data_IF_884346713183
#
_entry.id   IF_884346713183
#
_cell.length_a   1.000
_cell.length_b   1.000
_cell.length_c   1.000
_cell.angle_alpha   90.00
_cell.angle_beta   90.00
_cell.angle_gamma   90.00
#
_symmetry.space_group_name_H-M   'P 1'
#
loop_
_entity.id
_entity.type
_entity.pdbx_description
1 polymer ?
#
# COMPACT_ATOMS: atom_id res chain seq x y z
N UNK A 1 3.82 2.43 35.52
CA UNK A 1 2.66 1.20 36.29
C UNK A 1 3.13 2.05 37.89
N UNK A 2 1.90 2.20 38.33
CA UNK A 2 2.00 2.40 40.16
C UNK A 2 2.17 0.87 41.06
N UNK A 3 2.65 1.20 42.02
CA UNK A 3 3.13 0.01 42.64
C UNK A 3 2.23 -0.75 43.59
N UNK A 4 1.24 -2.08 42.88
CA UNK A 4 0.34 -2.70 43.65
C UNK A 4 -0.39 -3.36 42.41
N UNK A 5 -0.49 -4.09 43.02
CA UNK A 5 -1.35 -5.65 41.99
C UNK A 5 -2.58 -4.96 41.73
N UNK A 6 -2.69 -4.18 39.83
CA UNK A 6 -3.41 -3.52 40.06
C UNK A 6 -4.57 -4.78 39.11
N UNK A 7 -6.40 -4.34 39.36
CA UNK A 7 -7.62 -5.40 38.84
C UNK A 7 -7.23 -5.61 37.47
N UNK A 8 -7.63 -6.71 37.27
CA UNK A 8 -7.13 -7.54 35.97
C UNK A 8 -7.66 -7.05 35.17
N UNK A 9 -8.93 -5.88 35.02
CA UNK A 9 -9.69 -5.72 34.04
C UNK A 9 -8.88 -4.34 33.94
N UNK A 10 -8.29 -3.37 34.29
CA UNK A 10 -7.13 -2.54 34.09
C UNK A 10 -6.56 -2.55 33.40
N UNK A 11 -5.73 -3.93 33.85
CA UNK A 11 -4.33 -4.13 33.08
C UNK A 11 -5.01 -4.58 31.33
N UNK A 12 -6.26 -5.56 31.68
CA UNK A 12 -6.44 -5.70 30.22
C UNK A 12 -7.49 -4.63 29.38
N UNK A 13 -7.42 -3.00 29.89
CA UNK A 13 -8.07 -1.97 28.99
C UNK A 13 -6.76 -1.09 28.65
N UNK A 14 -5.89 -1.09 29.95
CA UNK A 14 -4.63 -0.41 29.62
C UNK A 14 -3.77 -1.10 28.26
N UNK A 15 -3.83 -2.52 28.25
CA UNK A 15 -3.31 -2.98 26.92
C UNK A 15 -4.31 -2.87 25.70
N UNK A 16 -4.73 -3.20 25.84
CA UNK A 16 -6.30 -2.79 24.32
C UNK A 16 -5.88 -1.29 24.16
N UNK A 17 -6.13 -0.06 24.87
CA UNK A 17 -5.36 1.16 24.76
C UNK A 17 -4.28 1.09 24.00
N UNK A 18 -3.48 0.96 24.70
CA UNK A 18 -1.68 0.72 23.95
C UNK A 18 -1.84 -0.38 22.91
N UNK A 19 -2.29 -1.31 22.59
CA UNK A 19 -2.69 -1.88 20.98
C UNK A 19 -2.69 -0.97 19.94
N UNK A 20 -3.02 0.58 20.35
CA UNK A 20 -3.83 1.07 19.38
C UNK A 20 -2.58 2.48 18.63
N UNK A 21 -1.77 1.89 19.42
CA UNK A 21 -0.01 2.94 18.98
C UNK A 21 0.61 1.72 18.20
N UNK A 22 0.29 0.53 18.48
CA UNK A 22 0.89 -0.35 17.35
C UNK A 22 0.64 -0.09 15.80
N UNK A 23 1.13 0.12 14.73
CA UNK A 23 0.54 0.94 13.75
C UNK A 23 -0.03 -0.54 12.88
N UNK A 24 0.82 -1.74 13.14
CA UNK A 24 0.53 -2.87 12.30
C UNK A 24 -1.17 -3.54 12.99
N UNK A 25 -1.47 -3.09 14.11
CA UNK A 25 -2.74 -3.63 14.76
C UNK A 25 -3.53 -2.70 14.53
N UNK A 26 -2.92 -1.21 14.17
CA UNK A 26 -3.97 -0.23 13.65
C UNK A 26 -4.56 -0.40 12.38
N UNK A 27 -3.20 -0.64 11.36
CA UNK A 27 -3.85 -0.87 9.62
C UNK A 27 -4.86 -2.33 9.74
N UNK A 28 -4.47 -3.00 10.63
CA UNK A 28 -5.70 -4.23 10.75
C UNK A 28 -7.02 -4.27 10.77
N UNK A 29 -6.83 -3.51 12.11
CA UNK A 29 -8.38 -2.77 12.62
C UNK A 29 -8.86 -2.05 12.14
N UNK A 30 -8.44 -1.18 11.90
CA UNK A 30 -8.91 -0.22 11.00
C UNK A 30 -9.57 -0.19 9.49
N UNK A 31 -9.13 -2.15 8.83
CA UNK A 31 -8.94 -2.36 7.15
C UNK A 31 -8.77 -1.40 6.27
N UNK A 32 -7.70 -0.82 6.52
CA UNK A 32 -6.88 0.38 5.55
C UNK A 32 -6.43 -0.20 4.64
N UNK A 33 -6.40 -1.48 4.67
CA UNK A 33 -6.01 -2.68 3.72
C UNK A 33 -6.78 -2.73 2.37
N UNK A 34 -8.40 -2.57 2.77
CA UNK A 34 -9.51 -3.19 2.39
C UNK A 34 -10.39 -1.78 1.50
N UNK A 35 -9.96 -0.76 2.44
CA UNK A 35 -10.93 0.99 2.18
C UNK A 35 -9.96 1.33 1.25
N UNK A 36 -8.70 1.26 1.23
CA UNK A 36 -7.38 2.38 0.92
C UNK A 36 -6.37 2.04 -0.72
N UNK A 37 -6.25 0.58 -0.11
CA UNK A 37 -5.47 -0.17 -1.29
C UNK A 37 -6.19 -0.31 -2.44
N UNK A 38 -5.12 0.19 -3.29
CA UNK A 38 -5.52 -0.44 -4.61
C UNK A 38 -6.20 -1.64 -5.10
N UNK A 39 -5.48 -2.73 -4.45
CA UNK A 39 -5.40 -3.83 -4.82
C UNK A 39 -6.65 -4.53 -3.54
N UNK A 40 -7.48 -3.79 -2.50
CA UNK A 40 -8.19 -4.58 -2.24
C UNK A 40 -8.05 -5.51 -1.32
N UNK A 41 -6.44 -5.74 -0.61
CA UNK A 41 -6.02 -6.67 0.07
C UNK A 41 -5.86 -7.88 -0.40
N UNK A 42 -5.80 -8.02 -1.75
CA UNK A 42 -5.45 -9.09 -3.11
C UNK A 42 -3.78 -9.17 -3.26
N UNK A 43 -3.24 -9.89 -3.43
CA UNK A 43 -1.53 -9.75 -3.62
C UNK A 43 -1.17 -9.28 -5.38
N UNK A 44 -2.67 -10.01 -6.33
CA UNK A 44 -2.00 -9.54 -7.23
C UNK A 44 -3.30 -8.30 -7.85
N UNK A 45 -3.57 -7.93 -8.97
CA UNK A 45 -4.33 -7.29 -9.74
C UNK A 45 -4.29 -7.75 -11.27
N UNK A 46 -4.84 -7.56 -12.29
CA UNK A 46 -5.37 -7.42 -13.51
C UNK A 46 -5.38 -5.85 -13.91
N UNK A 47 -5.26 -5.48 -14.80
CA UNK A 47 -5.17 -4.07 -15.82
C UNK A 47 -4.38 -3.66 -16.95
N UNK A 48 -4.97 -2.67 -17.41
CA UNK A 48 -5.00 -2.03 -18.71
C UNK A 48 -4.30 -1.27 -18.67
N UNK A 49 -2.99 -1.03 -19.94
CA UNK A 49 -1.85 -0.21 -19.63
C UNK A 49 -2.69 1.09 -20.52
N UNK A 50 -2.46 2.55 -19.72
CA UNK A 50 -2.90 3.69 -20.73
C UNK A 50 -1.62 4.52 -21.40
N UNK A 51 -0.79 4.22 -20.42
CA UNK A 51 0.79 5.47 -20.84
C UNK A 51 1.50 5.03 -20.24
N UNK A 52 3.01 5.14 -20.99
CA UNK A 52 4.39 5.16 -20.64
C UNK A 52 4.75 6.47 -19.99
N UNK A 53 4.97 6.24 -18.82
CA UNK A 53 5.95 7.49 -18.09
C UNK A 53 6.78 6.91 -17.51
N UNK A 54 7.99 8.49 -17.66
CA UNK A 54 9.24 8.43 -17.01
C UNK A 54 9.20 9.05 -15.35
N UNK A 55 9.60 8.61 -14.34
CA UNK A 55 9.65 8.64 -13.25
C UNK A 55 10.82 9.33 -12.91
N UNK A 56 11.44 10.40 -12.92
CA UNK A 56 12.51 11.10 -12.30
C UNK A 56 13.32 10.14 -10.72
N UNK A 57 14.28 9.55 -10.85
CA UNK A 57 15.19 8.99 -9.53
C UNK A 57 15.20 10.24 -8.87
N UNK A 58 14.64 10.14 -7.15
CA UNK A 58 14.92 10.82 -6.25
C UNK A 58 16.60 11.18 -6.22
N UNK A 59 16.58 12.39 -6.30
CA UNK A 59 18.17 13.30 -6.08
C UNK A 59 18.96 12.10 -4.68
N UNK A 60 20.50 11.70 -4.56
CA UNK A 60 21.33 12.01 -5.46
C UNK A 60 21.55 11.45 -6.95
N UNK A 61 20.62 10.76 -7.18
CA UNK A 61 20.88 10.04 -8.45
C UNK A 61 20.40 10.43 -9.56
N UNK A 62 20.71 10.79 -11.15
CA UNK A 62 20.28 11.41 -12.53
C UNK A 62 20.08 9.88 -13.42
N UNK A 63 18.98 9.43 -13.01
CA UNK A 63 18.25 8.15 -13.65
C UNK A 63 16.62 8.19 -14.23
N UNK A 64 16.50 7.90 -15.03
CA UNK A 64 14.81 8.26 -15.36
C UNK A 64 13.81 6.12 -15.20
N UNK A 65 13.68 6.16 -14.61
CA UNK A 65 12.69 4.87 -14.00
C UNK A 65 11.55 4.66 -15.10
N UNK A 66 11.82 4.00 -15.87
CA UNK A 66 10.79 3.54 -16.89
C UNK A 66 9.32 2.75 -15.93
N UNK A 67 8.30 3.34 -16.19
CA UNK A 67 6.71 3.75 -15.46
C UNK A 67 6.09 3.33 -16.65
N UNK A 68 4.96 2.63 -16.27
CA UNK A 68 3.64 2.36 -16.88
C UNK A 68 2.21 2.65 -16.21
N UNK A 69 1.55 3.87 -16.28
CA UNK A 69 -0.04 3.53 -16.02
C UNK A 69 -1.11 2.56 -16.30
N UNK A 70 -1.26 2.33 -15.28
CA UNK A 70 -2.28 0.99 -15.73
C UNK A 70 -3.37 1.54 -14.74
N UNK A 71 -4.80 0.83 -15.43
CA UNK A 71 -6.05 0.90 -14.66
C UNK A 71 -6.32 -0.43 -14.09
N UNK A 72 -6.64 -0.80 -12.99
CA UNK A 72 -7.35 -1.77 -12.78
C UNK A 72 -8.77 -2.08 -13.14
N UNK A 73 -8.84 -3.86 -13.74
CA UNK A 73 -9.93 -3.90 -14.53
C UNK A 73 -10.93 -3.76 -12.71
N UNK A 74 -10.73 -4.49 -12.08
CA UNK A 74 -11.40 -4.87 -11.09
C UNK A 74 -12.07 -3.97 -10.15
N UNK A 75 -11.55 -2.62 -10.01
CA UNK A 75 -11.43 -1.40 -9.57
C UNK A 75 -11.40 0.52 -9.92
N UNK A 76 -11.17 -0.22 -11.37
CA UNK A 76 -10.93 1.25 -12.09
C UNK A 76 -9.99 2.41 -11.50
N UNK A 77 -9.72 1.72 -10.65
CA UNK A 77 -8.67 2.67 -9.89
C UNK A 77 -7.10 2.69 -10.53
N UNK A 78 -6.40 3.90 -11.10
CA UNK A 78 -5.13 4.39 -11.64
C UNK A 78 -4.06 4.02 -10.87
N UNK A 79 -2.96 3.23 -11.12
CA UNK A 79 -2.15 3.04 -10.32
C UNK A 79 -0.47 3.35 -11.48
N UNK A 80 0.59 3.61 -11.09
CA UNK A 80 1.81 3.20 -11.67
C UNK A 80 2.29 2.62 -11.01
N UNK A 81 2.46 1.36 -11.82
CA UNK A 81 3.58 0.40 -12.12
C UNK A 81 5.15 0.18 -12.77
N UNK A 82 5.96 0.09 -11.99
CA UNK A 82 7.38 0.03 -12.43
C UNK A 82 7.83 -1.19 -13.49
N UNK A 83 7.66 -0.90 -14.80
CA UNK A 83 7.84 -1.82 -16.03
C UNK A 83 9.97 -2.17 -15.32
N UNK A 84 9.98 -2.97 -15.67
CA UNK A 84 11.73 -4.01 -15.95
C UNK A 84 11.84 -4.06 -17.54
N UNK A 85 12.62 -3.28 -18.30
CA UNK A 85 12.83 -2.78 -19.28
C UNK A 85 12.08 -3.49 -20.66
N UNK A 86 11.53 -4.75 -21.09
CA UNK A 86 10.35 -5.24 -21.48
C UNK A 86 9.01 -4.77 -21.60
N UNK A 87 8.46 -4.29 -20.36
CA UNK A 87 7.33 -3.16 -20.88
C UNK A 87 7.68 -2.15 -21.70
N UNK A 88 8.11 -1.30 -22.39
CA UNK A 88 8.49 -0.63 -23.15
C UNK A 88 8.03 -1.07 -24.69
N UNK A 89 7.67 -1.86 -24.98
CA UNK A 89 6.94 -2.65 -26.09
C UNK A 89 5.69 -2.99 -25.88
N UNK A 90 5.10 -2.87 -24.80
CA UNK A 90 3.52 -2.51 -24.10
C UNK A 90 2.82 -1.74 -25.18
N UNK A 91 2.07 -2.10 -25.75
CA UNK A 91 1.27 -0.86 -26.87
C UNK A 91 0.57 -0.47 -25.87
N UNK A 92 -0.43 0.99 -26.05
CA UNK A 92 -1.43 1.16 -25.53
C UNK A 92 -2.87 0.54 -24.86
N UNK A 93 -3.21 -0.19 -24.47
CA UNK A 93 -4.24 -0.90 -24.44
C UNK A 93 -4.19 -2.07 -24.32
N UNK A 94 -2.95 -2.51 -23.82
CA UNK A 94 -2.56 -4.20 -23.85
C UNK A 94 -2.87 -4.51 -21.97
#
# INVERSE_FOLDING_TARGET
>A
MGKGKPPARKLQTHRRDQRWADLSYKKRALGTAFKSSPFGGSSHAKGIVLEKVGVEAKQPNSAIRKCVRVQLIKNGKKVTAFGMYLCLTLTSHS
#
